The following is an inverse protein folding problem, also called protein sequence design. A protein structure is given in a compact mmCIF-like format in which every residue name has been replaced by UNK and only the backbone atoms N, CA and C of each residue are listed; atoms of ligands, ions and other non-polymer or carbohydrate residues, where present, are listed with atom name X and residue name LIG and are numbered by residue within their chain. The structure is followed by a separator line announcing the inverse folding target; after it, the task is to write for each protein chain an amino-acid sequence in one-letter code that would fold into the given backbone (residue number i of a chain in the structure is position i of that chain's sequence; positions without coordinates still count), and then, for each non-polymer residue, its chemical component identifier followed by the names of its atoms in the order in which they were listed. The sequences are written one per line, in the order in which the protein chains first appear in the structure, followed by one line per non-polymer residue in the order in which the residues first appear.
data_IF_713286740730
#
_entry.id   IF_713286740730
#
_cell.length_a   1.000
_cell.length_b   1.000
_cell.length_c   1.000
_cell.angle_alpha   90.00
_cell.angle_beta   90.00
_cell.angle_gamma   90.00
#
_symmetry.space_group_name_H-M   'P 1'
#
loop_
_entity.id
_entity.type
_entity.pdbx_description
1 polymer ?
#
# COMPACT_ATOMS: atom_id res chain seq x y z
N UNK A 1 3.62 13.41 29.72
CA UNK A 1 4.80 13.22 28.78
C UNK A 1 4.70 11.91 28.28
N UNK A 2 4.36 12.11 26.73
CA UNK A 2 4.50 10.76 26.21
C UNK A 2 4.19 10.31 24.60
N UNK A 3 4.21 11.41 23.86
CA UNK A 3 3.27 11.81 22.37
C UNK A 3 4.67 11.38 21.58
N UNK A 4 5.99 11.03 22.38
CA UNK A 4 7.08 11.17 21.41
C UNK A 4 7.08 9.72 20.79
N UNK A 5 7.12 8.51 21.59
CA UNK A 5 7.11 7.12 21.57
C UNK A 5 6.09 6.32 20.78
N UNK A 6 4.68 7.28 20.31
CA UNK A 6 3.80 7.38 19.25
C UNK A 6 4.46 7.14 17.75
N UNK A 7 5.02 8.53 17.94
CA UNK A 7 5.60 9.12 16.55
C UNK A 7 6.52 7.98 15.78
N UNK A 8 8.02 7.61 16.16
CA UNK A 8 8.74 6.57 16.32
C UNK A 8 8.09 5.43 16.16
N UNK A 9 7.44 4.57 16.68
CA UNK A 9 7.08 3.74 16.39
C UNK A 9 6.13 3.65 14.86
N UNK A 10 5.23 4.90 14.58
CA UNK A 10 4.98 4.72 12.82
C UNK A 10 6.01 4.90 12.44
N UNK A 11 6.91 5.49 12.61
CA UNK A 11 7.96 6.13 11.14
C UNK A 11 8.76 4.53 11.38
N UNK A 12 9.00 4.13 12.56
CA UNK A 12 9.73 2.60 11.93
C UNK A 12 8.87 1.16 11.44
N UNK A 13 7.21 1.36 12.10
CA UNK A 13 6.50 0.58 11.39
C UNK A 13 6.37 0.73 9.69
N UNK A 14 6.39 2.36 9.12
CA UNK A 14 5.94 2.36 8.13
C UNK A 14 7.57 1.92 7.10
N UNK A 15 8.80 2.25 7.67
CA UNK A 15 9.98 2.39 7.25
C UNK A 15 9.88 0.76 7.02
N UNK A 16 9.57 -0.49 7.85
CA UNK A 16 9.93 -1.69 7.90
C UNK A 16 8.55 -2.29 6.55
N UNK A 17 7.68 -1.63 6.99
CA UNK A 17 6.83 -2.15 5.57
C UNK A 17 7.25 -1.76 4.26
N UNK A 18 8.25 -0.34 4.38
CA UNK A 18 8.67 -0.01 2.46
C UNK A 18 9.84 -0.92 2.57
N UNK A 19 10.64 -1.11 3.43
CA UNK A 19 11.73 -1.85 3.01
C UNK A 19 11.35 -3.32 2.72
N UNK A 20 10.46 -4.13 3.50
CA UNK A 20 9.74 -5.18 3.19
C UNK A 20 9.04 -5.79 1.87
N UNK A 21 8.81 -4.70 1.37
CA UNK A 21 8.21 -4.10 0.35
C UNK A 21 8.82 -4.41 -1.25
N UNK A 22 9.87 -3.31 -0.54
CA UNK A 22 11.15 -3.16 -1.99
C UNK A 22 12.19 -5.02 -1.95
N UNK A 23 12.19 -5.30 -0.60
CA UNK A 23 13.24 -6.54 -0.83
C UNK A 23 11.89 -7.25 -1.43
N UNK A 24 11.04 -7.42 -1.93
CA UNK A 24 10.08 -8.25 -1.83
C UNK A 24 9.84 -7.81 -4.13
N UNK A 25 9.52 -6.48 -3.79
CA UNK A 25 8.86 -6.14 -5.51
C UNK A 25 10.00 -6.25 -6.54
N UNK A 26 11.22 -5.39 -6.03
CA UNK A 26 12.47 -5.61 -6.23
C UNK A 26 13.28 -6.67 -7.21
N UNK A 27 13.61 -7.90 -6.91
CA UNK A 27 13.49 -8.51 -7.30
C UNK A 27 12.56 -9.07 -8.33
N UNK A 28 11.49 -9.23 -8.15
CA UNK A 28 9.92 -9.28 -9.28
C UNK A 28 10.27 -8.99 -9.52
N UNK A 29 10.40 -7.46 -10.31
CA UNK A 29 10.75 -6.57 -11.20
C UNK A 29 11.93 -6.74 -12.23
N UNK A 30 13.12 -6.96 -11.41
CA UNK A 30 14.12 -7.27 -12.05
C UNK A 30 13.92 -8.52 -12.85
N UNK A 31 13.56 -9.62 -12.12
CA UNK A 31 13.30 -10.54 -13.24
C UNK A 31 12.53 -11.09 -13.69
N UNK A 32 10.87 -10.21 -14.04
CA UNK A 32 9.59 -10.06 -14.61
C UNK A 32 9.95 -9.35 -15.92
N UNK A 33 10.48 -8.14 -15.69
CA UNK A 33 10.51 -6.85 -16.70
C UNK A 33 12.23 -6.87 -17.07
N UNK A 34 13.26 -7.28 -16.56
CA UNK A 34 14.62 -7.38 -16.67
C UNK A 34 14.97 -5.99 -16.52
N UNK A 35 14.42 -4.83 -15.34
CA UNK A 35 14.69 -3.99 -15.14
C UNK A 35 16.35 -4.26 -14.20
N UNK A 36 17.22 -3.13 -14.04
CA UNK A 36 17.88 -2.99 -13.64
C UNK A 36 17.80 -2.78 -12.13
N UNK A 37 18.50 -3.06 -10.71
CA UNK A 37 17.69 -3.09 -9.68
C UNK A 37 17.35 -1.75 -9.17
N UNK A 38 18.60 -0.61 -9.32
CA UNK A 38 17.99 0.78 -9.16
C UNK A 38 16.71 1.20 -9.69
N UNK A 39 16.85 0.91 -11.00
CA UNK A 39 15.50 1.62 -11.58
C UNK A 39 14.15 0.54 -11.02
N UNK A 40 14.18 -0.67 -10.83
CA UNK A 40 13.06 -1.16 -10.26
C UNK A 40 12.87 -0.73 -8.50
N UNK A 41 13.84 -0.77 -8.04
CA UNK A 41 13.53 0.09 -6.52
C UNK A 41 12.70 1.33 -6.92
N UNK A 42 13.50 2.67 -7.73
CA UNK A 42 12.58 3.45 -7.97
C UNK A 42 11.54 3.31 -7.82
N UNK A 43 10.94 2.51 -9.18
CA UNK A 43 9.57 2.25 -9.30
C UNK A 43 9.10 1.55 -8.38
N UNK A 44 9.34 0.83 -7.37
CA UNK A 44 8.52 0.32 -6.19
C UNK A 44 7.85 1.64 -5.37
N UNK A 45 9.16 2.31 -4.97
CA UNK A 45 8.86 3.37 -4.04
C UNK A 45 8.11 4.36 -4.37
N UNK A 46 8.39 4.66 -6.00
CA UNK A 46 7.32 5.61 -6.92
C UNK A 46 6.17 5.44 -6.57
N UNK A 47 5.53 3.94 -6.74
CA UNK A 47 4.42 3.27 -6.81
C UNK A 47 3.63 3.44 -5.58
N UNK A 48 4.54 3.10 -4.59
CA UNK A 48 4.06 2.78 -2.91
C UNK A 48 3.79 4.50 -2.33
N UNK A 49 4.56 5.41 -3.02
CA UNK A 49 4.20 7.02 -2.62
C UNK A 49 2.64 7.11 -3.14
N UNK A 50 2.75 6.90 -5.16
CA UNK A 50 1.56 7.49 -5.82
C UNK A 50 0.18 6.73 -5.30
N UNK A 51 0.00 5.00 -4.64
CA UNK A 51 -0.71 4.28 -3.99
C UNK A 51 -1.19 4.91 -2.51
N UNK A 52 0.06 5.42 -1.33
CA UNK A 52 -0.65 5.97 -0.18
C UNK A 52 -1.40 7.52 -0.50
N UNK A 53 -1.00 8.61 -2.02
CA UNK A 53 -0.99 9.69 -1.93
C UNK A 53 -2.61 9.54 -2.67
N UNK A 54 -2.71 8.42 -3.16
CA UNK A 54 -4.40 7.86 -3.95
C UNK A 54 -5.18 7.62 -3.17
N UNK A 55 -4.61 6.55 -1.76
CA UNK A 55 -5.47 6.40 -0.43
C UNK A 55 -5.61 7.09 0.27
N UNK A 56 -5.21 8.48 0.44
CA UNK A 56 -5.46 9.89 1.27
C UNK A 56 -6.64 10.75 0.33
N UNK A 57 -6.28 10.75 -0.83
CA UNK A 57 -7.25 11.53 -1.88
C UNK A 57 -8.32 11.06 -1.59
N UNK A 58 -8.58 9.56 -2.05
CA UNK A 58 -9.83 8.89 -2.21
C UNK A 58 -10.33 8.59 -0.67
N UNK A 59 -9.82 8.78 0.24
CA UNK A 59 -10.90 8.68 1.52
C UNK A 59 -11.21 10.03 1.90
N UNK A 60 -10.43 11.07 1.53
CA UNK A 60 -10.65 12.03 2.24
C UNK A 60 -12.36 12.53 1.22
N UNK A 61 -11.63 12.24 -0.11
CA UNK A 61 -13.45 12.57 -0.86
C UNK A 61 -14.32 11.68 -0.82
N UNK A 62 -14.21 10.37 -0.15
CA UNK A 62 -15.13 9.39 0.33
C UNK A 62 -15.82 10.13 1.71
N UNK A 63 -14.94 10.40 2.58
CA UNK A 63 -15.55 11.38 4.00
C UNK A 63 -15.89 12.40 3.69
N UNK A 64 -15.76 13.13 2.74
CA UNK A 64 -16.31 14.49 2.45
C UNK A 64 -17.79 13.83 1.65
N UNK A 65 -17.99 12.99 1.07
CA UNK A 65 -19.33 12.55 0.84
C UNK A 65 -20.54 12.00 0.88
N UNK A 66 -19.56 11.14 2.23
CA UNK A 66 -20.25 10.35 3.41
C UNK A 66 -21.20 11.35 4.41
N UNK A 67 -20.49 12.46 4.68
CA UNK A 67 -20.73 13.89 5.81
C UNK A 67 -21.77 14.66 5.21
N UNK A 68 -21.53 15.02 3.59
CA UNK A 68 -22.43 15.40 3.27
C UNK A 68 -23.80 15.12 3.01
N UNK A 69 -23.90 13.97 2.45
CA UNK A 69 -25.26 13.02 2.10
C UNK A 69 -25.55 11.95 2.80
N UNK A 70 -25.06 11.91 4.45
CA UNK A 70 -25.70 11.12 5.85
C UNK A 70 -25.79 9.96 4.82
N UNK A 71 -24.87 9.58 4.27
CA UNK A 71 -25.00 7.69 3.93
C UNK A 71 -24.53 6.79 4.73
N UNK A 72 -25.56 5.74 5.01
CA UNK A 72 -25.47 5.26 5.53
C UNK A 72 -24.30 3.86 4.82
N UNK A 73 -23.36 3.29 5.97
CA UNK A 73 -22.36 2.49 5.44
C UNK A 73 -23.01 1.16 4.47
N UNK A 74 -23.93 0.65 3.78
CA UNK A 74 -24.16 -0.56 3.14
C UNK A 74 -23.39 -1.40 2.38
N UNK A 75 -23.90 -2.37 2.10
CA UNK A 75 -22.99 -3.29 2.12
C UNK A 75 -22.44 -2.99 0.17
N UNK A 76 -23.29 -2.86 -0.34
CA UNK A 76 -23.22 -1.88 -1.76
C UNK A 76 -22.47 -0.84 -2.20
N UNK A 77 -22.03 -0.14 -0.63
CA UNK A 77 -21.64 1.52 -1.01
C UNK A 77 -19.92 0.86 -1.01
N UNK A 78 -19.79 0.10 0.56
CA UNK A 78 -18.58 -0.61 0.46
C UNK A 78 -18.15 -1.06 -0.44
N UNK A 79 -18.54 -2.15 -1.91
CA UNK A 79 -18.32 -2.80 -2.86
C UNK A 79 -18.04 -1.61 -4.07
N UNK A 80 -18.91 -0.41 -3.89
CA UNK A 80 -18.63 0.61 -4.92
C UNK A 80 -17.18 1.17 -4.40
N UNK A 81 -16.89 1.73 -3.09
CA UNK A 81 -15.83 2.73 -2.98
C UNK A 81 -14.71 1.30 -3.28
N UNK A 82 -14.44 0.01 -2.98
CA UNK A 82 -13.48 -0.79 -3.00
C UNK A 82 -13.53 -0.74 -4.96
N UNK A 83 -14.35 -0.88 -5.56
CA UNK A 83 -14.12 -0.81 -7.17
C UNK A 83 -13.66 0.36 -7.72
N UNK A 84 -14.18 1.62 -7.00
CA UNK A 84 -13.82 2.79 -7.53
C UNK A 84 -12.41 3.14 -6.94
N UNK A 85 -12.19 3.19 -5.51
CA UNK A 85 -10.59 2.78 -5.63
C UNK A 85 -9.72 2.37 -6.36
N UNK A 86 -9.54 1.11 -6.68
CA UNK A 86 -8.97 -0.03 -7.47
C UNK A 86 -9.17 0.67 -8.24
N UNK A 87 -10.26 1.31 -9.33
CA UNK A 87 -10.38 1.72 -10.59
C UNK A 87 -9.50 2.83 -11.00
N UNK A 88 -9.46 3.69 -9.91
CA UNK A 88 -8.54 5.42 -10.13
C UNK A 88 -7.02 4.73 -9.79
N UNK A 89 -7.18 3.76 -8.86
CA UNK A 89 -5.21 2.93 -8.64
C UNK A 89 -5.10 2.83 -10.25
N UNK A 90 -5.77 1.96 -11.04
CA UNK A 90 -5.28 1.00 -11.88
C UNK A 90 -4.96 2.43 -12.84
N UNK A 91 -5.72 3.38 -12.99
CA UNK A 91 -5.63 4.54 -14.06
C UNK A 91 -4.25 5.61 -13.64
N UNK A 92 -4.02 5.42 -12.42
CA UNK A 92 -2.35 5.90 -11.87
C UNK A 92 -1.22 5.45 -12.27
N UNK A 93 -1.69 4.32 -12.11
CA UNK A 93 -0.51 3.15 -11.26
C UNK A 93 -0.08 2.39 -13.13
N UNK A 94 -0.83 1.77 -13.43
CA UNK A 94 -0.42 1.28 -15.00
C UNK A 94 0.10 1.85 -15.96
N UNK A 95 -0.56 3.16 -16.08
CA UNK A 95 1.01 3.88 -17.50
C UNK A 95 1.60 4.55 -16.65
N UNK A 96 2.32 4.34 -15.74
CA UNK A 96 3.60 5.24 -14.95
C UNK A 96 4.49 4.13 -15.05
N UNK A 97 3.68 2.77 -14.55
CA UNK A 97 4.47 1.28 -15.01
C UNK A 97 4.77 1.18 -16.69
N UNK A 98 3.52 1.10 -17.17
CA UNK A 98 3.77 1.22 -18.80
C UNK A 98 5.07 1.94 -19.16
N UNK A 99 5.40 3.39 -18.68
CA UNK A 99 5.87 4.68 -19.35
C UNK A 99 7.42 4.08 -18.95
N UNK A 100 7.30 3.71 -17.47
CA UNK A 100 8.70 3.83 -16.93
C UNK A 100 9.40 2.73 -17.16
N UNK A 101 8.66 1.53 -17.68
CA UNK A 101 9.50 0.06 -17.82
C UNK A 101 9.56 -0.06 -19.68
N UNK A 102 8.76 1.03 -19.95
CA UNK A 102 8.87 0.73 -21.57
C UNK A 102 8.11 -0.54 -22.08
N UNK A 103 6.88 -0.94 -21.08
CA UNK A 103 5.78 -2.13 -21.51
C UNK A 103 4.78 -1.81 -21.99
N UNK A 104 3.73 -2.46 -22.63
CA UNK A 104 2.59 -2.55 -23.09
C UNK A 104 1.78 -2.33 -22.09
N UNK A 105 0.58 -1.34 -22.03
CA UNK A 105 -0.36 -0.92 -21.11
C UNK A 105 -1.40 -2.36 -20.64
N UNK A 106 -1.36 -3.35 -21.38
CA UNK A 106 -1.33 -4.66 -20.83
C UNK A 106 -0.96 -5.09 -19.93
N UNK A 107 0.43 -5.46 -20.18
CA UNK A 107 1.49 -5.83 -19.95
C UNK A 107 1.85 -5.11 -17.99
N UNK A 108 1.52 -4.09 -18.03
CA UNK A 108 1.70 -3.31 -17.08
C UNK A 108 0.31 -3.80 -16.29
N UNK A 109 -0.81 -3.60 -16.45
CA UNK A 109 -2.44 -3.87 -15.73
C UNK A 109 -2.23 -5.68 -15.59
N UNK A 110 -1.70 -6.20 -16.07
CA UNK A 110 -1.47 -7.43 -15.32
C UNK A 110 0.13 -7.76 -14.63
N UNK A 111 0.48 -7.01 -14.62
CA UNK A 111 1.72 -6.44 -13.18
C UNK A 111 1.26 -6.33 -12.29
N UNK A 112 0.47 -5.26 -12.31
CA UNK A 112 -0.49 -4.01 -11.43
C UNK A 112 -1.48 -5.52 -10.43
N UNK A 113 -2.40 -5.75 -11.47
CA UNK A 113 -3.03 -7.24 -10.85
C UNK A 113 -2.07 -8.14 -9.55
N UNK A 114 -1.40 -8.21 -10.31
CA UNK A 114 -0.08 -9.38 -9.59
C UNK A 114 0.35 -8.91 -8.67
N UNK A 115 0.51 -7.29 -8.26
CA UNK A 115 1.25 -6.38 -7.32
C UNK A 115 -0.06 -6.36 -6.13
N UNK A 116 -1.35 -5.85 -6.74
CA UNK A 116 -2.17 -6.46 -5.98
C UNK A 116 -2.50 -7.58 -4.90
N UNK A 117 -2.46 -8.29 -6.35
CA UNK A 117 -2.87 -9.70 -5.53
C UNK A 117 -2.02 -10.15 -4.45
N UNK A 118 -0.39 -9.91 -3.80
CA UNK A 118 0.48 -9.41 -3.55
C UNK A 118 0.49 -8.96 -2.37
N UNK A 119 0.12 -7.21 -2.38
CA UNK A 119 0.31 -6.77 -1.51
C UNK A 119 -0.95 -6.49 -0.43
N UNK A 120 -2.03 -7.29 -0.79
CA UNK A 120 -3.43 -7.23 -0.21
C UNK A 120 -3.28 -8.60 0.93
N UNK A 121 -2.75 -9.47 0.76
CA UNK A 121 -2.49 -10.54 2.26
C UNK A 121 -1.08 -9.77 2.54
N UNK A 122 -0.14 -9.70 2.15
CA UNK A 122 1.00 -8.95 2.36
C UNK A 122 0.80 -8.11 3.68
N UNK A 123 0.42 -6.94 3.69
CA UNK A 123 -0.33 -6.16 4.32
C UNK A 123 -1.29 -6.25 5.95
N UNK A 124 -2.27 -7.59 5.41
CA UNK A 124 -2.61 -7.96 6.39
C UNK A 124 -1.66 -8.79 6.76
N UNK A 125 -0.92 -9.53 6.46
CA UNK A 125 0.21 -10.95 7.57
C UNK A 125 1.26 -9.63 8.30
N UNK A 126 1.31 -8.54 7.29
CA UNK A 126 2.19 -7.57 8.10
C UNK A 126 1.57 -6.76 9.53
N UNK A 127 0.93 -6.41 9.21
CA UNK A 127 -0.26 -5.63 10.40
C UNK A 127 -0.30 -6.45 11.06
N UNK A 128 -1.16 -7.85 11.09
CA UNK A 128 -1.10 -8.99 12.40
C UNK A 128 0.12 -9.51 12.48
N UNK A 129 1.31 -9.18 12.63
CA UNK A 129 2.18 -10.13 13.04
C UNK A 129 2.72 -8.96 13.75
N UNK A 130 2.95 -7.45 13.10
CA UNK A 130 3.42 -5.92 13.75
C UNK A 130 2.95 -6.01 14.99
N UNK A 131 1.43 -6.35 15.56
CA UNK A 131 0.48 -5.82 16.17
C UNK A 131 0.67 -7.13 17.48
N UNK A 132 0.96 -8.36 16.73
CA UNK A 132 1.78 -9.55 18.12
C UNK A 132 2.61 -8.97 18.47
N UNK A 133 3.60 -8.87 17.99
CA UNK A 133 5.17 -8.31 18.28
C UNK A 133 4.63 -7.13 19.16
N UNK A 134 3.78 -6.55 18.88
CA UNK A 134 3.58 -5.21 20.03
C UNK A 134 3.28 -5.53 21.40
N UNK A 135 1.80 -6.33 20.97
CA UNK A 135 1.43 -6.96 22.32
C UNK A 135 2.33 -7.90 23.17
N UNK A 136 3.21 -8.62 22.61
CA UNK A 136 4.09 -8.98 23.19
C UNK A 136 4.92 -8.44 24.00
N UNK A 137 5.54 -7.20 23.48
CA UNK A 137 6.71 -6.72 24.33
C UNK A 137 5.86 -5.20 25.18
N UNK A 138 4.74 -5.17 25.15
CA UNK A 138 4.06 -4.33 25.72
C UNK A 138 3.63 -5.36 27.39
N UNK A 139 3.43 -6.31 27.09
CA UNK A 139 3.10 -7.50 28.28
C UNK A 139 4.07 -7.70 28.72
N UNK A 140 5.24 -8.49 28.23
CA UNK A 140 6.40 -8.27 28.97
C UNK A 140 7.33 -7.07 29.76
N UNK A 141 6.46 -5.71 29.59
CA UNK A 141 6.92 -4.52 30.20
C UNK A 141 6.14 -4.10 31.44
N UNK A 142 4.84 -4.79 31.40
CA UNK A 142 3.69 -4.76 32.48
C UNK A 142 3.99 -5.96 33.63
N UNK A 143 4.54 -7.10 33.11
CA UNK A 143 5.13 -8.15 34.24
C UNK A 143 6.43 -7.87 35.06
N UNK A 144 7.39 -7.06 34.76
CA UNK A 144 8.70 -6.81 35.20
C UNK A 144 8.15 -5.59 36.37
#
# INVERSE_FOLDING_TARGET
MTTRKHWLERVFHAFLFELLALIICVPLLVWGLGLEVVHAGALTLIISLVAMVWNMIFNAIFDYFERRYHWQRTTKIRLLHGISFEAGLILAVVPLIAWWADISLLEAFVLDIGLLMFFLPYTIIYNWAYDRLRAAFYQQNAAM
#
